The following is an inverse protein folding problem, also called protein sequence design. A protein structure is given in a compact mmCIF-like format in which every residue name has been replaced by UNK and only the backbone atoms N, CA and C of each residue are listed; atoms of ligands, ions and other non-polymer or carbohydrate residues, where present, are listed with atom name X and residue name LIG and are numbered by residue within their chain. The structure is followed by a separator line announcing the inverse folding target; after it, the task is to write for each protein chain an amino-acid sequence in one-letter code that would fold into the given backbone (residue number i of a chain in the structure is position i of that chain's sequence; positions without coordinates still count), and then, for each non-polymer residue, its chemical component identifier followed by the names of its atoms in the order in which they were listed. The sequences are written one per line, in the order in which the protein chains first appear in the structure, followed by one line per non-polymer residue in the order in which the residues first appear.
data_IF_288980075166
#
_entry.id   IF_288980075166
#
_cell.length_a   1.000
_cell.length_b   1.000
_cell.length_c   1.000
_cell.angle_alpha   90.00
_cell.angle_beta   90.00
_cell.angle_gamma   90.00
#
_symmetry.space_group_name_H-M   'P 1'
#
loop_
_entity.id
_entity.type
_entity.pdbx_description
1 polymer ?
#
# COMPACT_ATOMS: atom_id res chain seq x y z
N UNK A 1 -16.41 -9.22 4.44
CA UNK A 1 -15.97 -8.79 2.68
C UNK A 1 -14.54 -9.31 2.91
N UNK A 2 -14.23 -9.55 1.37
CA UNK A 2 -13.07 -10.10 0.98
C UNK A 2 -12.11 -8.96 1.03
N UNK A 3 -10.87 -8.98 1.41
CA UNK A 3 -9.15 -8.37 1.02
C UNK A 3 -9.54 -7.05 -0.17
N UNK A 4 -10.07 -8.41 -1.19
CA UNK A 4 -9.90 -7.28 -2.69
C UNK A 4 -10.74 -7.03 -2.93
N UNK A 5 -12.17 -6.74 -1.84
CA UNK A 5 -13.27 -5.69 -2.52
C UNK A 5 -13.14 -4.51 -1.43
N UNK A 6 -12.31 -4.19 -0.64
CA UNK A 6 -11.88 -3.33 0.28
C UNK A 6 -10.50 -2.23 -0.85
N UNK A 7 -10.17 -2.90 -1.46
CA UNK A 7 -9.34 -2.03 -2.37
C UNK A 7 -10.02 -1.96 -3.61
N UNK A 8 -11.10 -2.11 -4.31
CA UNK A 8 -11.85 -1.88 -5.52
C UNK A 8 -11.84 -0.38 -6.38
N UNK A 9 -11.09 -0.57 -7.01
CA UNK A 9 -11.04 0.71 -8.10
C UNK A 9 -11.96 1.20 -8.59
N UNK A 10 -13.34 0.51 -8.89
CA UNK A 10 -14.49 1.32 -8.86
C UNK A 10 -15.00 2.06 -8.18
N UNK A 11 -14.91 1.60 -6.71
CA UNK A 11 -14.85 2.24 -5.64
C UNK A 11 -13.76 3.25 -4.96
N UNK A 12 -12.75 3.68 -6.42
CA UNK A 12 -11.60 4.72 -5.35
C UNK A 12 -10.98 4.42 -4.66
N UNK A 13 -11.04 2.16 -4.55
CA UNK A 13 -9.48 2.11 -3.60
C UNK A 13 -8.56 2.00 -4.97
N UNK A 14 -7.13 1.67 -3.96
CA UNK A 14 -5.65 2.03 -4.94
C UNK A 14 -4.81 1.29 -4.50
N UNK A 15 -4.14 0.56 -5.38
CA UNK A 15 -3.01 0.04 -4.69
C UNK A 15 -1.69 0.16 -5.64
N UNK A 16 -0.51 0.80 -5.19
CA UNK A 16 0.69 1.35 -6.24
C UNK A 16 1.67 1.04 -5.69
N UNK A 17 2.58 0.96 -6.48
CA UNK A 17 4.08 0.76 -6.37
C UNK A 17 4.71 1.18 -7.79
N UNK A 18 6.11 2.28 -6.62
CA UNK A 18 7.17 3.44 -7.01
C UNK A 18 5.76 4.48 -8.33
N UNK A 19 4.69 4.74 -7.40
CA UNK A 19 3.63 5.44 -8.16
C UNK A 19 2.90 4.98 -9.20
N UNK A 20 3.48 3.85 -9.88
CA UNK A 20 2.51 3.01 -10.89
C UNK A 20 1.29 2.21 -9.99
N UNK A 21 0.15 2.53 -10.85
CA UNK A 21 -1.14 1.47 -10.14
C UNK A 21 -0.63 0.20 -10.65
N UNK A 22 -1.06 -0.57 -9.67
CA UNK A 22 -0.74 -2.22 -9.50
C UNK A 22 -1.59 -2.86 -8.52
N UNK A 23 -2.65 -3.93 -9.08
CA UNK A 23 -2.96 -4.82 -7.94
C UNK A 23 -2.65 -5.83 -7.65
N UNK A 24 -2.29 -5.61 -6.27
CA UNK A 24 -1.62 -6.32 -5.54
C UNK A 24 -1.94 -7.77 -5.52
N UNK A 25 -3.55 -8.52 -5.48
CA UNK A 25 -3.91 -9.67 -5.56
C UNK A 25 -3.81 -10.43 -6.73
N UNK A 26 -3.22 -9.65 -7.89
CA UNK A 26 -3.12 -10.18 -9.09
C UNK A 26 -1.63 -10.42 -9.94
N UNK A 27 -1.27 -9.48 -9.22
CA UNK A 27 0.30 -9.19 -9.65
C UNK A 27 0.99 -9.45 -8.86
N UNK A 28 2.40 -10.27 -9.20
CA UNK A 28 3.44 -10.43 -8.44
C UNK A 28 4.17 -9.38 -8.40
N UNK A 29 5.26 -9.12 -7.53
CA UNK A 29 6.60 -7.64 -7.77
C UNK A 29 7.31 -8.85 -6.39
N UNK A 30 8.71 -8.48 -7.56
CA UNK A 30 9.50 -9.08 -6.50
C UNK A 30 10.59 -7.65 -6.98
N UNK A 31 11.57 -7.23 -5.88
CA UNK A 31 12.42 -6.69 -6.31
C UNK A 31 13.47 -6.54 -4.63
N UNK A 32 14.95 -6.46 -5.19
CA UNK A 32 15.82 -6.54 -4.33
C UNK A 32 15.84 -4.90 -4.16
N UNK A 33 15.56 -4.27 -4.51
CA UNK A 33 15.39 -2.37 -4.42
C UNK A 33 14.43 -1.84 -3.89
N UNK A 34 14.70 -0.81 -3.03
CA UNK A 34 13.50 -0.19 -2.05
C UNK A 34 12.54 0.40 -3.20
N UNK A 35 11.20 0.54 -2.73
CA UNK A 35 9.55 0.68 -3.66
C UNK A 35 9.07 1.19 -2.71
N UNK A 36 8.40 2.16 -3.38
CA UNK A 36 7.19 2.41 -2.50
C UNK A 36 5.84 1.84 -2.68
N UNK A 37 5.29 1.58 -1.90
CA UNK A 37 3.92 0.73 -2.16
C UNK A 37 3.05 1.63 -1.54
N UNK A 38 1.81 1.93 -1.82
CA UNK A 38 0.94 2.68 -1.35
C UNK A 38 -0.34 2.19 -1.86
N UNK A 39 -1.52 2.28 -0.66
CA UNK A 39 -2.56 1.67 -0.66
C UNK A 39 -3.77 2.53 -0.51
N UNK A 40 -5.17 2.70 -0.62
CA UNK A 40 -6.53 3.77 -0.39
C UNK A 40 -7.52 2.58 -0.19
N UNK A 41 -8.24 2.43 0.71
CA UNK A 41 -9.61 1.78 0.74
C UNK A 41 -10.13 2.19 0.31
N UNK A 42 -11.46 1.80 -0.47
CA UNK A 42 -12.35 1.99 -1.37
C UNK A 42 -13.03 2.85 -0.55
N UNK A 43 -14.05 3.69 -1.34
CA UNK A 43 -15.12 4.48 -0.80
C UNK A 43 -16.31 3.09 -0.15
N UNK A 44 -16.65 3.90 0.96
CA UNK A 44 -17.96 2.74 1.89
C UNK A 44 -16.84 1.83 2.54
N UNK A 45 -16.23 1.56 2.78
CA UNK A 45 -15.24 0.67 3.73
C UNK A 45 -14.76 1.34 5.05
N UNK A 46 -14.89 0.58 5.67
CA UNK A 46 -14.41 1.13 6.73
C UNK A 46 -13.11 1.15 6.83
N UNK A 47 -12.28 2.21 7.62
CA UNK A 47 -10.61 2.54 7.55
C UNK A 47 -10.14 1.29 7.36
N UNK A 48 -8.79 1.44 7.04
CA UNK A 48 -7.92 0.01 6.72
C UNK A 48 -7.53 -0.46 8.46
N UNK A 49 -7.31 -1.58 8.55
CA UNK A 49 -6.56 -2.32 9.77
C UNK A 49 -5.92 -2.40 9.83
N UNK A 50 -4.83 -1.73 10.25
CA UNK A 50 -3.27 -1.99 9.91
C UNK A 50 -3.04 -2.38 11.23
N UNK A 51 -2.91 -3.99 11.24
CA UNK A 51 -2.50 -5.00 12.42
C UNK A 51 -1.23 -5.35 12.64
N UNK A 52 -0.59 -5.69 10.86
CA UNK A 52 0.75 -6.51 11.43
C UNK A 52 1.43 -5.55 9.94
N UNK A 53 3.04 -5.44 10.34
CA UNK A 53 3.61 -4.45 9.58
C UNK A 53 4.57 -5.59 8.63
N UNK A 54 4.99 -6.80 9.43
CA UNK A 54 5.65 -7.83 9.26
C UNK A 54 5.57 -9.41 9.52
N UNK A 55 4.42 -9.88 9.80
CA UNK A 55 4.02 -11.06 10.25
C UNK A 55 2.63 -10.81 9.92
N UNK A 56 2.27 -12.10 9.37
CA UNK A 56 0.62 -12.62 9.09
C UNK A 56 -0.15 -12.98 10.28
N UNK A 57 -0.75 -12.43 10.76
CA UNK A 57 -1.76 -13.26 12.29
C UNK A 57 -0.65 -13.94 12.86
N UNK A 58 0.54 -13.65 13.91
CA UNK A 58 1.79 -14.42 14.26
C UNK A 58 1.74 -15.85 13.56
N UNK A 59 1.77 -15.74 12.49
CA UNK A 59 2.14 -16.99 11.31
C UNK A 59 4.21 -16.36 11.45
N UNK A 60 4.80 -16.94 11.73
CA UNK A 60 6.72 -17.03 11.40
C UNK A 60 6.74 -17.57 10.32
N UNK A 61 6.25 -17.77 9.16
CA UNK A 61 6.83 -18.09 8.14
C UNK A 61 6.13 -17.56 7.04
N UNK A 62 5.20 -16.58 7.37
CA UNK A 62 4.25 -15.76 6.48
C UNK A 62 4.75 -14.23 7.24
N UNK A 63 6.24 -13.95 6.88
CA UNK A 63 6.79 -12.57 7.74
C UNK A 63 7.19 -11.87 6.02
N UNK A 64 7.42 -10.58 6.07
CA UNK A 64 7.79 -9.75 5.01
C UNK A 64 9.49 -9.71 5.69
N UNK A 65 10.09 -10.01 4.68
CA UNK A 65 11.49 -10.23 4.65
C UNK A 65 12.43 -9.16 4.04
N UNK A 66 12.73 -8.13 4.82
CA UNK A 66 13.17 -7.10 4.09
C UNK A 66 13.23 -5.75 4.98
N UNK A 67 13.83 -4.74 5.03
CA UNK A 67 14.22 -3.63 5.39
C UNK A 67 13.23 -2.69 5.17
N UNK A 68 12.18 -1.89 6.05
CA UNK A 68 11.60 -0.84 5.73
C UNK A 68 11.67 0.27 6.33
N UNK A 69 11.95 1.30 5.37
CA UNK A 69 12.85 2.55 5.73
C UNK A 69 11.25 3.51 6.85
N UNK A 70 10.24 3.26 5.55
CA UNK A 70 9.18 4.21 6.25
C UNK A 70 7.66 3.76 6.46
N UNK A 71 7.21 4.03 7.31
CA UNK A 71 5.74 3.60 7.25
C UNK A 71 4.60 5.35 7.68
N UNK A 72 3.85 5.66 6.66
CA UNK A 72 2.86 6.79 6.72
C UNK A 72 1.58 6.12 7.01
N UNK A 73 0.86 6.43 7.60
CA UNK A 73 -0.55 6.06 7.99
C UNK A 73 -1.49 7.51 8.16
N UNK A 74 -2.50 7.26 7.21
CA UNK A 74 -3.40 8.78 7.41
C UNK A 74 -4.62 8.46 7.87
N UNK A 75 -5.48 9.33 8.82
CA UNK A 75 -6.78 9.20 9.33
C UNK A 75 -7.68 9.71 8.58
N UNK A 76 -7.57 10.42 7.11
CA UNK A 76 -8.71 10.51 5.85
C UNK A 76 -8.33 9.18 4.98
N UNK A 77 -9.17 9.76 4.00
CA UNK A 77 -9.00 8.80 2.42
C UNK A 77 -8.18 10.38 1.71
N UNK A 78 -7.30 10.29 1.07
CA UNK A 78 -6.53 11.00 0.40
C UNK A 78 -7.07 11.46 -0.84
N UNK A 79 -7.34 11.89 -1.98
CA UNK A 79 -7.63 12.19 -3.23
C UNK A 79 -6.74 11.84 -3.81
N UNK A 80 -6.95 11.46 -5.28
CA UNK A 80 -5.56 10.93 -6.17
C UNK A 80 -4.68 12.21 -6.17
N UNK A 81 -5.07 13.72 -5.85
CA UNK A 81 -3.77 14.31 -6.19
C UNK A 81 -2.76 14.74 -5.08
N UNK A 82 -3.59 14.62 -3.60
CA UNK A 82 -2.55 13.82 -2.38
C UNK A 82 -1.85 12.49 -1.82
N UNK A 83 -2.39 11.35 -3.14
CA UNK A 83 -1.88 10.24 -3.18
C UNK A 83 -0.32 10.36 -4.12
N UNK A 84 -0.55 11.15 -5.46
CA UNK A 84 0.47 11.16 -6.20
C UNK A 84 1.47 12.47 -5.27
N UNK A 85 0.94 13.38 -4.90
CA UNK A 85 2.19 14.10 -4.28
C UNK A 85 2.85 13.60 -3.21
N UNK A 86 2.29 12.57 -2.21
CA UNK A 86 2.90 11.44 -1.48
C UNK A 86 3.78 10.73 -1.96
N UNK A 87 3.47 10.28 -3.17
CA UNK A 87 4.75 9.22 -3.69
C UNK A 87 5.97 10.07 -4.69
N UNK A 88 5.11 10.94 -4.96
CA UNK A 88 6.34 11.58 -5.48
C UNK A 88 7.48 11.94 -4.08
N UNK A 89 6.69 12.43 -3.47
CA UNK A 89 7.69 12.76 -2.16
C UNK A 89 8.48 11.70 -1.92
N UNK A 90 7.98 10.38 -1.65
CA UNK A 90 8.70 9.38 -0.87
C UNK A 90 9.88 8.55 -2.18
N UNK A 91 9.34 8.47 -3.69
CA UNK A 91 9.99 8.32 -4.43
C UNK A 91 11.57 9.22 -4.76
N UNK A 92 11.57 10.63 -4.31
CA UNK A 92 12.48 11.60 -4.22
C UNK A 92 12.85 11.80 -2.88
N UNK A 93 12.52 11.70 -1.52
CA UNK A 93 13.46 11.06 -0.33
C UNK A 93 13.90 10.07 -0.92
N UNK A 94 14.09 8.64 -1.33
CA UNK A 94 14.56 7.68 -1.53
C UNK A 94 15.18 6.98 -2.95
N UNK A 95 15.69 8.20 -3.23
CA UNK A 95 16.18 8.47 -5.03
C UNK A 95 15.18 7.16 -6.13
N UNK A 96 13.86 7.09 -5.82
CA UNK A 96 13.46 6.28 -6.83
C UNK A 96 12.85 6.49 -8.25
#
# INVERSE_FOLDING_TARGET
MSDNKRFDVLQSGKTMINGVNKNYFTTNFITDNLAVYALRVANDNTVARVCYISIDRGQANRSWRGEIAEVIVFDKLLTNEEMKEVNTYLMQKFGL
#
